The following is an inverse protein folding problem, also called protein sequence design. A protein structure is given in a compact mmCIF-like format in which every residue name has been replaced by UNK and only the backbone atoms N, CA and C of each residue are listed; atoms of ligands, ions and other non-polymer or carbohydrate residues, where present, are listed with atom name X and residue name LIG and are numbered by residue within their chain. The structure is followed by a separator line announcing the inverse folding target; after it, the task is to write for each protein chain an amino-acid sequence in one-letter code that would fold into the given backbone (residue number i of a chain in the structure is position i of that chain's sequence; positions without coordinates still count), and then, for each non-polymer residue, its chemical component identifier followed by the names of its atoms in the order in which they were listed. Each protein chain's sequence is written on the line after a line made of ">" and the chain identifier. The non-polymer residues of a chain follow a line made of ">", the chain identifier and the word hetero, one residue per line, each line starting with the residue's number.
data_IF_636294925748
#
_entry.id   IF_636294925748
#
_cell.length_a   1.000
_cell.length_b   1.000
_cell.length_c   1.000
_cell.angle_alpha   90.00
_cell.angle_beta   90.00
_cell.angle_gamma   90.00
#
_symmetry.space_group_name_H-M   'P 1'
#
loop_
_entity.id
_entity.type
_entity.pdbx_description
1 polymer ?
#
# COMPACT_ATOMS: atom_id res chain seq x y z
N UNK A 1 12.83 7.86 2.12
CA UNK A 1 12.63 6.47 1.26
C UNK A 1 11.87 5.24 0.79
N UNK A 2 12.07 4.11 0.27
CA UNK A 2 11.76 3.25 0.10
C UNK A 2 12.08 1.90 0.71
N UNK A 3 11.66 1.06 1.23
CA UNK A 3 12.03 -0.10 1.70
C UNK A 3 11.96 -0.90 0.82
N UNK A 4 12.92 -1.82 -0.16
CA UNK A 4 12.27 -2.54 -1.17
C UNK A 4 11.82 -4.00 0.11
N UNK A 5 12.86 -4.40 1.10
CA UNK A 5 12.49 -5.78 1.33
C UNK A 5 10.84 -5.52 2.12
N UNK A 6 10.54 -4.17 3.08
CA UNK A 6 9.57 -4.45 3.26
C UNK A 6 7.93 -4.36 1.79
N UNK A 7 8.82 -3.52 1.25
CA UNK A 7 7.86 -3.16 -0.23
C UNK A 7 7.60 -4.94 -0.91
N UNK A 8 8.80 -5.52 -1.44
CA UNK A 8 8.78 -7.05 -1.39
C UNK A 8 7.64 -7.76 -0.54
N UNK A 9 7.87 -7.70 0.41
CA UNK A 9 7.27 -8.42 1.44
C UNK A 9 5.74 -8.69 1.50
N UNK A 10 5.34 -7.14 1.65
CA UNK A 10 4.29 -6.53 1.11
C UNK A 10 3.42 -7.28 -0.13
N UNK A 11 4.19 -7.33 -1.42
CA UNK A 11 3.47 -8.24 -2.21
C UNK A 11 3.49 -9.25 -2.87
N UNK A 12 4.06 -10.11 -1.73
CA UNK A 12 4.19 -11.34 -1.56
C UNK A 12 2.70 -12.27 -1.84
N UNK A 13 2.04 -11.56 -0.64
CA UNK A 13 0.77 -12.60 -0.49
C UNK A 13 -0.54 -11.60 -0.37
N UNK A 14 -1.81 -11.86 -0.48
CA UNK A 14 -2.48 -10.82 0.49
C UNK A 14 -2.56 -10.93 2.05
N UNK A 15 -2.49 -11.92 2.25
CA UNK A 15 -2.24 -12.18 3.70
C UNK A 15 -1.07 -11.05 3.90
N UNK A 16 0.16 -11.01 3.42
CA UNK A 16 1.44 -10.82 3.86
C UNK A 16 0.65 -9.08 3.97
N UNK A 17 0.24 -8.50 2.55
CA UNK A 17 0.00 -7.14 2.32
C UNK A 17 -0.98 -6.53 3.42
N UNK A 18 -1.89 -7.67 3.91
CA UNK A 18 -3.11 -6.85 4.70
C UNK A 18 -2.58 -6.54 6.18
N UNK A 19 -1.14 -7.29 6.39
CA UNK A 19 -0.40 -7.26 7.77
C UNK A 19 0.33 -6.11 7.42
N UNK A 20 0.97 -5.68 6.91
CA UNK A 20 1.54 -4.52 6.53
C UNK A 20 1.21 -3.48 5.87
N UNK A 21 0.01 -2.90 5.69
CA UNK A 21 -0.83 -1.98 4.74
C UNK A 21 -0.68 -0.92 5.55
N UNK A 22 -1.08 -1.17 7.20
CA UNK A 22 -1.34 0.30 8.08
C UNK A 22 0.50 0.37 8.50
N UNK A 23 1.48 -0.30 7.85
CA UNK A 23 3.06 0.39 8.33
C UNK A 23 4.07 0.63 7.32
N UNK A 24 2.86 0.91 6.10
CA UNK A 24 3.60 1.47 4.85
C UNK A 24 3.44 2.80 4.78
N UNK A 25 4.70 3.64 4.53
CA UNK A 25 4.84 5.05 4.67
C UNK A 25 3.40 5.01 3.45
N UNK A 26 3.23 6.83 3.31
CA UNK A 26 2.82 7.09 1.93
C UNK A 26 3.24 7.12 0.96
N UNK A 27 4.94 7.30 0.98
CA UNK A 27 5.38 6.76 0.19
C UNK A 27 5.78 5.57 -0.69
N UNK A 28 5.65 4.68 -0.09
CA UNK A 28 5.46 3.32 -0.16
C UNK A 28 4.27 2.49 -1.10
N UNK A 29 2.89 3.33 -0.17
CA UNK A 29 2.04 3.07 -0.47
C UNK A 29 2.09 3.54 -2.11
N UNK A 30 1.96 4.70 -2.59
CA UNK A 30 2.49 5.15 -3.73
C UNK A 30 2.79 4.09 -4.68
N UNK A 31 3.98 3.86 -4.73
CA UNK A 31 4.73 3.20 -4.85
C UNK A 31 4.36 2.05 -5.49
N UNK A 32 3.68 0.75 -4.35
CA UNK A 32 3.07 -0.17 -4.88
C UNK A 32 1.99 -0.28 -5.46
N UNK A 33 0.98 1.34 -5.29
CA UNK A 33 0.06 1.29 -6.51
C UNK A 33 0.69 1.12 -7.76
N UNK A 34 1.54 2.09 -7.70
CA UNK A 34 2.01 2.55 -9.49
C UNK A 34 2.38 0.89 -9.69
N UNK A 35 3.04 0.11 -9.24
CA UNK A 35 3.45 -0.71 -9.74
C UNK A 35 2.72 -2.14 -9.56
N UNK A 36 2.01 -2.22 -8.81
CA UNK A 36 0.76 -2.93 -9.63
C UNK A 36 -0.55 -2.61 -10.93
N UNK A 37 -0.16 -1.43 -11.08
CA UNK A 37 -1.28 -0.57 -12.17
C UNK A 37 -0.34 -0.95 -13.18
N UNK A 38 1.38 -0.49 -13.39
CA UNK A 38 2.02 -1.12 -14.52
C UNK A 38 2.52 -2.25 -14.98
N UNK A 39 2.54 -3.36 -13.57
CA UNK A 39 2.96 -4.48 -14.09
C UNK A 39 1.97 -5.78 -13.42
N UNK A 40 1.63 -5.61 -12.61
CA UNK A 40 1.27 -7.13 -11.80
C UNK A 40 -0.55 -7.09 -12.15
N UNK A 41 -0.95 -5.82 -11.69
CA UNK A 41 -2.34 -5.66 -11.94
C UNK A 41 -3.14 -6.38 -11.52
N UNK A 42 -3.13 -6.65 -10.50
CA UNK A 42 -4.08 -7.67 -9.32
C UNK A 42 -4.75 -7.17 -8.41
N UNK A 43 -6.15 -7.29 -9.13
CA UNK A 43 -7.16 -6.46 -8.47
C UNK A 43 -7.27 -6.33 -7.36
N UNK A 44 -7.26 -7.50 -6.26
CA UNK A 44 -7.17 -7.79 -4.57
C UNK A 44 -5.99 -6.60 -4.40
N UNK A 45 -5.24 -6.33 -4.57
CA UNK A 45 -4.15 -5.95 -4.48
C UNK A 45 -4.21 -4.38 -4.27
N UNK A 46 -4.82 -3.95 -5.37
CA UNK A 46 -4.84 -3.02 -6.14
C UNK A 46 -6.35 -2.04 -5.39
N UNK A 47 -6.89 -2.90 -4.89
CA UNK A 47 -8.51 -2.12 -4.60
C UNK A 47 -7.92 -2.15 -2.72
N UNK A 48 -7.24 -2.98 -2.46
CA UNK A 48 -6.51 -3.05 -0.78
C UNK A 48 -6.07 -1.84 -0.67
N UNK A 49 -5.01 -1.37 -1.58
CA UNK A 49 -3.80 -0.43 -1.27
C UNK A 49 -5.08 0.94 -1.80
N UNK A 50 -5.94 0.82 -2.63
CA UNK A 50 -6.68 2.05 -3.07
C UNK A 50 -7.60 2.46 -1.32
N UNK A 51 -8.05 1.25 -1.00
CA UNK A 51 -8.78 1.65 0.31
C UNK A 51 -7.50 2.19 1.22
N UNK A 52 -7.00 1.45 1.09
CA UNK A 52 -5.76 2.40 2.91
C UNK A 52 -5.54 3.85 2.20
N UNK A 53 -5.62 4.05 1.27
CA UNK A 53 -4.79 5.64 0.37
C UNK A 53 -6.35 6.38 0.77
N UNK A 54 -7.51 5.82 0.15
CA UNK A 54 -8.65 6.77 1.05
C UNK A 54 -9.01 6.80 2.53
N UNK A 55 -8.47 5.79 3.01
CA UNK A 55 -8.77 6.10 4.52
C UNK A 55 -7.66 7.09 5.00
N UNK A 56 -6.36 6.78 4.55
CA UNK A 56 -5.70 7.61 4.72
C UNK A 56 -5.81 9.78 4.70
N UNK A 57 -6.68 9.60 3.34
CA UNK A 57 -6.73 10.73 3.35
C UNK A 57 -7.88 11.25 3.85
N UNK A 58 -9.02 10.58 4.67
CA UNK A 58 -9.83 10.99 5.18
C UNK A 58 -9.36 11.33 6.80
N UNK A 59 -8.35 11.28 7.13
CA UNK A 59 -7.60 11.11 8.47
C UNK A 59 -6.77 12.51 8.17
N UNK A 60 -6.64 13.49 7.89
CA UNK A 60 -5.56 14.33 7.86
C UNK A 60 -5.30 15.07 8.79
N UNK A 61 -6.64 15.20 9.45
CA UNK A 61 -6.64 16.34 10.94
C UNK A 61 -6.28 15.69 12.05
N UNK A 62 -6.63 14.38 11.99
CA UNK A 62 -6.42 13.61 13.58
C UNK A 62 -5.17 14.04 14.55
N UNK A 63 -4.08 14.21 14.09
CA UNK A 63 -3.11 14.79 14.61
C UNK A 63 -3.01 15.95 14.76
N UNK A 64 -4.02 17.05 14.60
CA UNK A 64 -4.30 18.68 14.55
C UNK A 64 -4.45 19.61 15.73
#
# INVERSE_FOLDING_TARGET
>A
AIREWFVSEALSSVRRLDELLADLTDEELTHLILLEEAASRRKVFIDKLYREARQRAKQPFQRS
#
